data_IF_955249836526
#
_entry.id   IF_955249836526
#
_cell.length_a   1.000
_cell.length_b   1.000
_cell.length_c   1.000
_cell.angle_alpha   90.00
_cell.angle_beta   90.00
_cell.angle_gamma   90.00
#
_symmetry.space_group_name_H-M   'P 1'
#
loop_
_entity.id
_entity.type
_entity.pdbx_description
1 polymer ?
#
# COMPACT_ATOMS: atom_id res chain seq x y z
N UNK A 1 -20.45 -16.01 27.04
CA UNK A 1 -20.80 -14.85 26.49
C UNK A 1 -19.31 -14.41 25.63
N UNK A 2 -19.64 -14.71 24.51
CA UNK A 2 -17.64 -14.62 23.52
C UNK A 2 -18.14 -12.76 23.49
N UNK A 3 -16.70 -12.24 24.07
CA UNK A 3 -16.84 -10.94 23.50
C UNK A 3 -16.38 -11.07 21.93
N UNK A 4 -17.22 -10.44 20.85
CA UNK A 4 -16.51 -10.08 19.68
C UNK A 4 -15.30 -9.46 19.56
N UNK A 5 -14.42 -9.40 20.00
CA UNK A 5 -13.18 -8.76 20.02
C UNK A 5 -13.32 -7.79 18.58
N UNK A 6 -12.93 -6.51 18.45
CA UNK A 6 -13.42 -6.25 17.19
C UNK A 6 -11.71 -5.87 16.83
N UNK A 7 -11.86 -6.89 15.89
CA UNK A 7 -10.27 -6.85 15.56
C UNK A 7 -9.70 -5.71 14.80
N UNK A 8 -8.71 -4.93 15.38
CA UNK A 8 -8.66 -3.78 15.04
C UNK A 8 -7.84 -3.82 13.20
N UNK A 9 -8.15 -2.82 12.25
CA UNK A 9 -7.85 -2.43 11.06
C UNK A 9 -6.95 -1.56 10.33
N UNK A 10 -5.56 -1.74 10.03
CA UNK A 10 -4.47 -1.07 10.11
C UNK A 10 -4.52 -1.21 8.10
N UNK A 11 -4.65 -0.01 7.89
CA UNK A 11 -3.79 0.40 6.81
C UNK A 11 -2.49 0.96 6.57
N UNK A 12 -1.73 0.25 5.92
CA UNK A 12 -0.26 0.98 5.26
C UNK A 12 -0.75 1.49 3.77
N UNK A 13 0.27 2.14 3.71
CA UNK A 13 0.43 2.97 2.44
C UNK A 13 1.90 3.60 2.05
N UNK A 14 2.91 2.64 0.94
CA UNK A 14 4.15 2.64 1.78
C UNK A 14 4.26 3.52 0.30
N UNK A 15 5.25 4.83 0.63
CA UNK A 15 5.54 5.65 -0.61
C UNK A 15 6.57 4.51 -1.47
N UNK A 16 6.35 4.65 -2.89
CA UNK A 16 6.81 4.20 -4.06
C UNK A 16 8.35 4.24 -4.22
N UNK A 17 9.16 3.42 -3.58
CA UNK A 17 10.67 3.14 -3.61
C UNK A 17 11.18 2.69 -2.60
N UNK A 18 12.27 2.02 -3.10
CA UNK A 18 12.26 0.22 -2.81
C UNK A 18 12.58 0.51 -0.55
N UNK A 19 13.29 1.87 -0.75
CA UNK A 19 13.75 2.19 0.28
C UNK A 19 12.31 2.47 1.82
N UNK A 20 11.24 3.00 1.12
CA UNK A 20 10.27 2.78 1.90
C UNK A 20 9.32 1.73 2.02
N UNK A 21 9.62 0.90 1.18
CA UNK A 21 8.41 -0.11 1.11
C UNK A 21 8.94 -1.58 2.13
N UNK A 22 10.04 -1.71 1.81
CA UNK A 22 10.52 -2.81 2.29
C UNK A 22 10.23 -3.10 3.95
N UNK A 23 10.70 -1.67 4.60
CA UNK A 23 10.70 -1.36 6.07
C UNK A 23 9.40 -1.05 6.44
N UNK A 24 8.46 -0.83 5.77
CA UNK A 24 6.85 -0.65 5.75
C UNK A 24 6.27 -2.08 5.74
N UNK A 25 7.06 -3.08 4.99
CA UNK A 25 6.26 -4.61 4.89
C UNK A 25 6.81 -5.56 6.24
N UNK A 26 8.22 -5.32 6.89
CA UNK A 26 8.37 -5.75 7.84
C UNK A 26 7.44 -5.56 9.20
N UNK A 27 7.03 -3.70 9.33
CA UNK A 27 6.49 -3.13 10.03
C UNK A 27 4.75 -3.93 10.12
N UNK A 28 4.60 -4.09 8.80
CA UNK A 28 3.10 -4.82 8.73
C UNK A 28 2.94 -5.96 9.50
N UNK A 29 4.15 -7.14 9.53
CA UNK A 29 4.24 -8.43 9.96
C UNK A 29 4.29 -7.76 11.70
N UNK A 30 5.04 -6.60 12.05
CA UNK A 30 4.89 -6.88 13.62
C UNK A 30 2.96 -6.57 14.01
N UNK A 31 2.36 -6.16 13.30
CA UNK A 31 1.05 -5.53 13.61
C UNK A 31 0.13 -6.77 13.20
N UNK A 32 0.49 -8.12 12.49
CA UNK A 32 -0.18 -8.81 12.43
C UNK A 32 0.34 -9.88 13.34
N UNK A 33 1.41 -9.99 13.77
CA UNK A 33 1.68 -11.16 14.96
C UNK A 33 1.30 -10.44 16.41
N UNK A 34 0.59 -9.40 16.44
CA UNK A 34 -0.27 -9.01 17.41
C UNK A 34 -2.23 -9.08 17.47
N UNK A 35 -2.13 -9.55 16.25
CA UNK A 35 -3.45 -9.79 15.53
C UNK A 35 -4.21 -8.70 15.36
N UNK A 36 -3.91 -8.01 14.34
CA UNK A 36 -4.41 -7.02 13.60
C UNK A 36 -4.16 -7.67 11.94
N UNK A 37 -5.56 -7.25 11.52
CA UNK A 37 -5.33 -6.89 10.25
C UNK A 37 -5.20 -6.25 9.65
N UNK A 38 -4.22 -6.26 8.47
CA UNK A 38 -3.11 -5.27 8.05
C UNK A 38 -3.85 -5.34 6.43
N UNK A 39 -4.04 -4.20 6.01
CA UNK A 39 -4.06 -4.14 4.30
C UNK A 39 -3.13 -3.13 3.84
N UNK A 40 -2.58 -3.64 3.07
CA UNK A 40 -1.25 -2.61 2.53
C UNK A 40 -1.85 -2.35 1.14
N UNK A 41 -2.34 -1.05 0.90
CA UNK A 41 -2.77 -0.44 -0.53
C UNK A 41 -1.40 0.11 -1.31
N UNK A 42 -0.93 -0.43 -2.50
CA UNK A 42 0.05 0.07 -3.21
C UNK A 42 -0.64 0.10 -4.71
N UNK A 43 0.85 0.28 -5.88
CA UNK A 43 0.14 0.04 -7.83
C UNK A 43 0.83 -1.62 -7.90
N UNK A 44 0.46 -1.99 -8.93
CA UNK A 44 0.35 -3.44 -9.36
C UNK A 44 2.14 -3.46 -9.33
N UNK A 45 2.99 -2.60 -10.18
CA UNK A 45 4.21 -2.70 -10.18
C UNK A 45 4.98 -2.43 -8.57
N UNK A 46 4.18 -1.80 -7.88
CA UNK A 46 5.06 -1.61 -6.74
C UNK A 46 4.56 -3.37 -5.72
N UNK A 47 3.66 -4.02 -5.81
CA UNK A 47 3.04 -5.03 -5.29
C UNK A 47 4.04 -6.05 -5.60
N UNK A 48 4.67 -6.24 -6.67
CA UNK A 48 5.68 -7.22 -7.32
C UNK A 48 6.55 -7.32 -6.63
N UNK A 49 6.94 -6.09 -5.74
CA UNK A 49 8.52 -6.65 -4.77
C UNK A 49 8.22 -7.06 -3.69
N UNK A 50 6.95 -7.36 -3.40
CA UNK A 50 6.95 -8.07 -1.76
C UNK A 50 5.81 -8.88 -1.90
N UNK A 51 4.74 -9.13 -2.90
CA UNK A 51 3.57 -9.87 -3.23
C UNK A 51 3.78 -11.28 -2.59
N UNK A 52 4.98 -12.35 -3.04
CA UNK A 52 4.98 -13.29 -2.89
C UNK A 52 5.57 -13.21 -1.42
N UNK A 53 6.01 -12.44 -0.61
CA UNK A 53 6.42 -12.60 0.83
C UNK A 53 5.20 -12.27 1.93
N UNK A 54 3.94 -11.38 0.90
CA UNK A 54 2.68 -11.58 2.08
C UNK A 54 1.72 -12.53 1.85
N UNK A 55 1.49 -13.14 0.63
CA UNK A 55 1.18 -14.35 0.44
C UNK A 55 1.63 -15.82 1.01
N UNK A 56 2.85 -15.75 1.65
CA UNK A 56 3.70 -16.41 2.31
C UNK A 56 3.13 -16.35 4.04
N UNK A 57 2.90 -15.07 4.23
CA UNK A 57 2.68 -14.45 5.28
C UNK A 57 1.11 -15.03 5.97
N UNK A 58 0.61 -14.72 4.65
CA UNK A 58 -0.96 -14.84 4.53
C UNK A 58 -1.56 -16.54 4.72
N UNK A 59 -0.70 -17.24 3.77
CA UNK A 59 -0.65 -19.18 4.42
C UNK A 59 -0.47 -19.19 5.62
N UNK A 60 0.47 -18.79 6.08
CA UNK A 60 0.78 -18.81 7.83
C UNK A 60 0.10 -18.39 8.32
N UNK A 61 -1.29 -17.59 8.21
CA UNK A 61 -2.79 -17.48 9.66
C UNK A 61 -2.06 -15.77 9.50
N UNK A 62 -1.48 -15.04 9.03
CA UNK A 62 -1.65 -13.90 9.31
C UNK A 62 -2.38 -12.92 8.31
N UNK A 63 -3.05 -11.89 8.96
CA UNK A 63 -4.53 -11.26 8.32
C UNK A 63 -3.71 -10.44 7.87
N UNK A 64 -2.72 -10.07 6.40
CA UNK A 64 -2.21 -9.56 5.94
C UNK A 64 -2.62 -9.28 4.41
N UNK A 65 -3.12 -8.30 3.83
CA UNK A 65 -3.74 -8.58 2.32
C UNK A 65 -3.14 -7.16 1.59
N UNK A 66 -2.93 -7.50 0.31
CA UNK A 66 -2.85 -5.76 -0.51
C UNK A 66 -4.12 -5.88 -1.34
N UNK A 67 -3.90 -4.20 -1.26
CA UNK A 67 -5.16 -3.84 -2.53
C UNK A 67 -4.48 -2.92 -3.45
N UNK A 68 -4.35 -3.71 -4.35
CA UNK A 68 -3.81 -3.04 -5.72
C UNK A 68 -4.84 -1.83 -6.14
N UNK A 69 -4.22 -0.42 -6.15
CA UNK A 69 -4.93 0.56 -6.79
C UNK A 69 -3.59 0.73 -8.54
N UNK A 70 -4.85 1.38 -9.71
CA UNK A 70 -4.25 1.82 -10.75
C UNK A 70 -3.26 2.90 -10.81
N UNK A 71 -2.28 2.87 -11.04
CA UNK A 71 -1.00 4.53 -11.45
C UNK A 71 -1.44 4.34 -12.65
N UNK A 72 -1.55 6.07 -12.86
CA UNK A 72 -2.40 7.10 -13.92
C UNK A 72 -0.88 7.08 -15.19
N UNK A 73 -0.59 5.97 -14.96
CA UNK A 73 0.60 5.79 -16.35
C UNK A 73 -0.04 6.67 -17.63
N UNK A 74 -0.79 5.54 -17.98
CA UNK A 74 -1.25 6.75 -19.43
C UNK A 74 -1.64 7.98 -19.33
N UNK A 75 -2.39 8.44 -18.29
CA UNK A 75 -2.31 9.80 -18.26
C UNK A 75 -1.28 10.80 -18.66
N UNK A 76 -0.49 9.95 -17.86
CA UNK A 76 0.94 11.23 -17.53
C UNK A 76 2.20 11.02 -18.75
N UNK A 77 1.36 9.83 -19.72
CA UNK A 77 2.44 9.47 -20.45
C UNK A 77 3.48 8.74 -20.27
N UNK A 78 3.83 8.07 -19.31
CA UNK A 78 4.76 6.97 -18.38
C UNK A 78 4.45 5.64 -18.96
N UNK A 79 5.36 4.74 -19.48
CA UNK A 79 5.93 3.45 -19.74
C UNK A 79 5.04 2.80 -18.97
N UNK A 80 4.23 1.70 -19.15
CA UNK A 80 3.86 0.47 -18.27
C UNK A 80 4.43 0.15 -17.19
N UNK A 81 3.83 -0.03 -15.87
CA UNK A 81 5.43 -0.27 -14.92
C UNK A 81 6.10 0.75 -14.56
N UNK A 82 6.06 1.77 -14.88
CA UNK A 82 7.09 2.82 -14.17
C UNK A 82 5.88 3.90 -13.24
N UNK A 83 6.30 2.88 -11.97
CA UNK A 83 5.18 3.30 -10.74
C UNK A 83 6.07 3.48 -9.32
N UNK A 84 7.33 3.41 -9.46
CA UNK A 84 8.24 3.70 -8.49
C UNK A 84 9.52 4.42 -9.29
N UNK A 85 9.97 5.45 -8.20
CA UNK A 85 10.63 6.25 -8.22
C UNK A 85 12.06 6.05 -8.80
N UNK A 86 12.80 4.48 -8.43
CA UNK A 86 13.55 4.05 -8.74
C UNK A 86 13.35 4.00 -10.30
N UNK A 87 12.76 3.63 -11.05
CA UNK A 87 12.47 3.44 -12.28
C UNK A 87 12.75 4.45 -12.92
N UNK A 88 12.18 5.89 -12.97
CA UNK A 88 12.61 7.42 -13.30
C UNK A 88 14.35 7.30 -13.92
N UNK A 89 14.24 7.73 -14.79
CA UNK A 89 15.54 7.72 -15.43
C UNK A 89 15.97 9.42 -16.11
N UNK A 90 15.00 10.26 -15.83
CA UNK A 90 14.91 11.19 -16.18
C UNK A 90 14.21 12.24 -15.47
N UNK A 91 14.93 13.40 -15.56
CA UNK A 91 14.08 14.78 -14.41
C UNK A 91 12.30 14.77 -14.87
N UNK A 92 12.03 14.58 -16.35
CA UNK A 92 10.84 14.40 -16.89
C UNK A 92 10.14 13.48 -15.80
N UNK A 93 10.41 12.51 -16.36
CA UNK A 93 10.26 10.82 -15.98
C UNK A 93 9.89 10.98 -14.40
N UNK A 94 10.90 11.57 -13.34
CA UNK A 94 10.93 11.69 -12.05
C UNK A 94 9.70 12.46 -11.99
N UNK A 95 9.11 13.63 -12.50
CA UNK A 95 8.16 14.91 -11.96
C UNK A 95 6.80 14.18 -12.58
N UNK A 96 6.93 13.13 -13.57
CA UNK A 96 5.76 12.59 -14.11
C UNK A 96 5.67 11.67 -12.81
N UNK A 97 6.37 10.64 -12.41
CA UNK A 97 5.93 9.72 -11.31
C UNK A 97 5.69 10.34 -9.70
N UNK A 98 6.21 11.47 -10.04
CA UNK A 98 6.06 12.44 -8.43
C UNK A 98 4.12 13.06 -8.92
N UNK A 99 4.03 13.23 -10.09
CA UNK A 99 2.19 13.83 -9.99
C UNK A 99 1.73 12.39 -10.04
N UNK A 100 1.73 11.37 -10.41
CA UNK A 100 1.35 10.65 -10.45
C UNK A 100 1.06 9.93 -9.19
N UNK A 101 2.43 9.57 -7.62
CA UNK A 101 2.19 9.60 -6.71
C UNK A 101 1.29 10.35 -6.24
N UNK A 102 1.01 11.89 -6.67
CA UNK A 102 -0.09 13.05 -5.98
C UNK A 102 -1.37 12.38 -6.24
N UNK A 103 -1.75 12.09 -7.37
CA UNK A 103 -2.91 11.40 -7.81
C UNK A 103 -3.21 10.17 -7.38
N UNK A 104 -2.48 9.39 -6.94
CA UNK A 104 -2.83 8.11 -6.22
C UNK A 104 -3.33 8.27 -4.80
N UNK A 105 -2.53 9.79 -3.78
CA UNK A 105 -3.04 9.81 -2.46
C UNK A 105 -4.51 10.12 -2.86
N UNK A 106 -4.66 11.26 -3.42
CA UNK A 106 -6.05 11.51 -3.89
C UNK A 106 -7.37 10.45 -3.48
N UNK A 107 -7.02 9.56 -4.62
CA UNK A 107 -7.48 8.03 -4.79
C UNK A 107 -7.16 6.77 -3.46
N UNK A 108 -6.85 6.92 -3.22
CA UNK A 108 -6.32 6.41 -1.82
C UNK A 108 -7.58 7.38 -0.48
N UNK A 109 -7.26 8.72 -0.16
CA UNK A 109 -8.37 9.79 0.20
C UNK A 109 -9.98 9.10 -0.01
N UNK A 110 -10.23 8.75 -1.20
CA UNK A 110 -11.56 8.03 -1.76
C UNK A 110 -11.98 7.06 -1.30
N UNK A 111 -10.92 5.75 -1.65
CA UNK A 111 -11.44 4.42 -1.35
C UNK A 111 -11.57 4.66 0.27
N UNK A 112 -10.62 5.68 0.91
CA UNK A 112 -10.73 5.35 2.27
C UNK A 112 -11.70 5.60 3.01
N UNK A 113 -12.34 7.08 2.37
CA UNK A 113 -13.97 7.41 2.90
C UNK A 113 -15.26 6.33 2.61
N UNK A 114 -15.28 5.32 1.58
CA UNK A 114 -16.23 4.27 1.41
C UNK A 114 -15.68 3.26 2.04
N UNK A 115 -14.93 3.37 2.89
CA UNK A 115 -14.58 2.21 3.42
C UNK A 115 -14.96 2.49 5.00
N UNK A 116 -15.49 3.30 5.79
CA UNK A 116 -15.76 4.18 7.13
C UNK A 116 -17.44 4.00 7.05
N UNK A 117 -17.94 3.24 7.67
CA UNK A 117 -18.72 4.22 9.03
C UNK A 117 -17.88 3.68 10.66
N UNK A 118 -17.47 2.66 10.87
CA UNK A 118 -17.38 1.75 12.16
C UNK A 118 -16.47 1.27 12.90
N UNK A 119 -15.18 1.41 11.99
CA UNK A 119 -14.01 0.55 12.23
C UNK A 119 -13.25 1.45 12.42
N UNK A 120 -12.35 1.55 13.58
CA UNK A 120 -10.94 2.41 14.36
C UNK A 120 -10.27 1.87 12.76
N UNK A 121 -10.11 2.74 11.93
CA UNK A 121 -9.03 2.95 11.45
C UNK A 121 -7.64 3.88 11.54
N UNK A 122 -6.47 3.55 11.55
CA UNK A 122 -5.63 3.78 11.82
C UNK A 122 -4.52 3.60 10.01
N UNK A 123 -4.04 4.85 9.76
CA UNK A 123 -3.24 5.17 8.44
C UNK A 123 -1.60 4.92 8.71
N UNK A 124 -0.81 4.72 8.18
CA UNK A 124 0.81 4.83 8.71
C UNK A 124 0.97 4.85 7.10
N UNK A 125 1.72 6.44 7.22
CA UNK A 125 2.86 6.80 5.72
C UNK A 125 3.64 7.06 6.32
N UNK A 126 4.82 6.97 5.68
CA UNK A 126 6.16 7.02 5.61
C UNK A 126 6.48 7.79 4.75
N UNK A 127 6.59 9.74 4.42
CA UNK A 127 7.23 10.19 3.57
C UNK A 127 8.71 10.62 4.16
#
# INVERSE_FOLDING_TARGET
MESHSQQLNVIFVPYPTPGHIIPMIDTTRVFANHGVSVTIITTQANALIFQKAIDSDFSSGYAIRTQVIQFPSAQLGLPQGVENIKSGTSQEMLGKISQGISMLQDQIEVVLQDQQPERRLRIFSIK
#
